data_IF_907874845456
#
_entry.id   IF_907874845456
#
_cell.length_a   1.000
_cell.length_b   1.000
_cell.length_c   1.000
_cell.angle_alpha   90.00
_cell.angle_beta   90.00
_cell.angle_gamma   90.00
#
_symmetry.space_group_name_H-M   'P 1'
#
loop_
_entity.id
_entity.type
_entity.pdbx_description
1 polymer ?
#
# COMPACT_ATOMS: atom_id res chain seq x y z
N UNK A 1 -18.01 -35.51 23.05
CA UNK A 1 -18.11 -33.93 23.42
C UNK A 1 -17.01 -33.26 23.10
N UNK A 2 -16.59 -33.18 21.92
CA UNK A 2 -15.02 -32.96 21.93
C UNK A 2 -15.07 -31.12 22.12
N UNK A 3 -14.50 -30.72 23.17
CA UNK A 3 -13.51 -29.14 23.45
C UNK A 3 -12.86 -28.98 22.43
N UNK A 4 -13.82 -27.99 21.88
CA UNK A 4 -12.86 -27.11 21.34
C UNK A 4 -11.89 -26.15 21.90
N UNK A 5 -10.20 -26.53 21.51
CA UNK A 5 -9.12 -25.85 21.80
C UNK A 5 -9.09 -24.22 21.56
N UNK A 6 -9.35 -23.65 22.38
CA UNK A 6 -9.51 -22.45 21.90
C UNK A 6 -7.78 -22.14 21.59
N UNK A 7 -7.19 -21.99 20.69
CA UNK A 7 -6.25 -21.47 20.55
C UNK A 7 -5.87 -20.32 20.72
N UNK A 8 -4.72 -20.16 21.68
CA UNK A 8 -4.28 -18.73 21.94
C UNK A 8 -3.90 -17.70 20.83
N UNK A 9 -4.26 -16.21 20.10
CA UNK A 9 -3.69 -16.07 19.27
C UNK A 9 -2.27 -15.52 19.04
N UNK A 10 -1.56 -15.39 20.61
CA UNK A 10 0.03 -14.95 20.82
C UNK A 10 0.61 -16.23 20.75
N UNK A 11 0.02 -17.44 20.24
CA UNK A 11 0.74 -18.31 19.92
C UNK A 11 1.39 -19.09 19.22
N UNK A 12 1.18 -18.18 18.00
CA UNK A 12 0.75 -18.72 16.37
C UNK A 12 2.08 -17.23 16.51
N UNK A 13 2.43 -16.69 16.52
CA UNK A 13 3.13 -15.51 16.31
C UNK A 13 4.55 -15.52 15.97
N UNK A 14 5.04 -15.38 15.35
CA UNK A 14 6.32 -15.63 14.39
C UNK A 14 7.74 -14.58 15.65
N UNK A 15 8.57 -15.25 16.15
CA UNK A 15 9.64 -15.13 17.04
C UNK A 15 9.64 -13.54 16.80
N UNK A 16 9.67 -13.13 15.65
CA UNK A 16 10.18 -11.86 15.24
C UNK A 16 9.25 -10.52 15.85
N UNK A 17 8.09 -10.76 15.85
CA UNK A 17 6.89 -10.01 16.23
C UNK A 17 6.45 -9.91 17.37
N UNK A 18 6.73 -10.97 18.19
CA UNK A 18 6.59 -10.93 19.72
C UNK A 18 6.89 -10.23 20.45
N UNK A 19 5.99 -9.24 21.61
CA UNK A 19 6.21 -8.66 22.12
C UNK A 19 6.16 -7.19 21.55
N UNK A 20 6.29 -6.84 20.52
CA UNK A 20 5.54 -5.58 19.98
C UNK A 20 4.05 -5.17 19.29
N UNK A 21 4.23 -3.92 19.35
CA UNK A 21 2.54 -3.53 19.94
C UNK A 21 1.94 -3.85 18.19
N UNK A 22 0.64 -4.16 18.09
CA UNK A 22 0.15 -5.27 17.11
C UNK A 22 -1.20 -4.23 16.47
N UNK A 23 -0.46 -3.96 14.80
CA UNK A 23 -1.52 -3.32 14.08
C UNK A 23 -1.92 -4.52 13.25
N UNK A 24 -3.62 -4.55 13.49
CA UNK A 24 -4.39 -6.19 13.16
C UNK A 24 -5.52 -5.60 12.47
N UNK A 25 -5.84 -4.27 12.10
CA UNK A 25 -6.85 -3.87 10.92
C UNK A 25 -6.58 -2.76 10.44
N UNK A 26 -6.98 -2.24 9.21
CA UNK A 26 -7.23 -1.32 8.70
C UNK A 26 -8.54 -0.88 9.17
N UNK A 27 -8.10 0.94 9.20
CA UNK A 27 -9.55 1.38 10.06
C UNK A 27 -9.94 2.05 8.98
N UNK A 28 -11.31 2.49 8.32
CA UNK A 28 -11.53 3.56 7.92
C UNK A 28 -11.01 5.02 8.20
N UNK A 29 -10.69 5.13 6.99
CA UNK A 29 -10.59 6.76 6.71
C UNK A 29 -11.71 7.97 7.25
N UNK A 30 -11.46 8.53 7.83
CA UNK A 30 -12.83 9.17 8.32
C UNK A 30 -13.42 10.02 6.98
N UNK A 31 -14.57 9.88 6.75
CA UNK A 31 -15.09 10.66 5.91
C UNK A 31 -14.54 12.36 5.83
N UNK A 32 -14.05 12.68 4.87
CA UNK A 32 -13.20 13.79 4.53
C UNK A 32 -14.97 14.50 4.17
N UNK A 33 -15.13 15.59 5.39
CA UNK A 33 -16.42 16.36 5.64
C UNK A 33 -16.65 17.10 4.38
N UNK A 34 -17.42 16.99 3.62
CA UNK A 34 -18.88 17.53 2.82
C UNK A 34 -19.40 18.01 3.87
N UNK A 35 -19.31 19.00 4.31
CA UNK A 35 -20.00 20.78 4.77
C UNK A 35 -21.83 19.77 5.41
N UNK A 36 -21.86 19.91 7.24
CA UNK A 36 -23.04 19.50 7.19
C UNK A 36 -22.86 19.19 8.85
N UNK A 37 -23.55 19.90 9.46
CA UNK A 37 -23.35 20.59 11.01
C UNK A 37 -24.27 19.38 12.05
N UNK A 38 -23.50 18.56 12.67
CA UNK A 38 -23.79 17.53 13.68
C UNK A 38 -23.23 16.96 14.77
N UNK A 39 -22.93 17.73 15.48
CA UNK A 39 -22.12 17.65 16.65
C UNK A 39 -22.71 15.60 17.46
N UNK A 40 -21.51 15.09 17.07
CA UNK A 40 -21.09 13.91 19.01
C UNK A 40 -19.94 14.04 19.01
N UNK A 41 -19.36 14.11 19.72
CA UNK A 41 -17.81 13.85 20.76
C UNK A 41 -16.92 12.74 19.19
N UNK A 42 -16.08 12.73 18.68
CA UNK A 42 -15.13 12.10 18.09
C UNK A 42 -13.82 13.15 18.86
N UNK A 43 -13.01 11.80 19.58
CA UNK A 43 -11.48 12.39 19.82
C UNK A 43 -10.77 12.89 19.65
N UNK A 44 -10.37 13.90 20.24
CA UNK A 44 -9.45 15.27 19.42
C UNK A 44 -8.78 14.79 17.74
N UNK A 45 -9.27 15.49 17.04
CA UNK A 45 -8.50 15.57 15.98
C UNK A 45 -7.28 16.00 15.43
N UNK A 46 -6.93 16.44 15.98
CA UNK A 46 -5.59 17.37 16.17
C UNK A 46 -3.68 16.92 16.68
N UNK A 47 -3.54 15.78 17.06
CA UNK A 47 -2.65 15.12 17.26
C UNK A 47 -2.36 14.83 15.81
N UNK A 48 -0.71 14.64 15.25
CA UNK A 48 0.02 14.29 14.10
C UNK A 48 0.28 12.84 14.59
N UNK A 49 -0.52 11.88 13.63
CA UNK A 49 -0.49 10.23 13.91
C UNK A 49 0.90 10.05 13.36
N UNK A 50 1.01 9.35 14.29
CA UNK A 50 2.70 8.71 13.56
C UNK A 50 2.75 8.09 12.40
N UNK A 51 3.56 7.86 11.62
CA UNK A 51 3.43 7.70 10.22
C UNK A 51 4.14 6.13 9.90
N UNK A 52 3.45 5.25 9.00
CA UNK A 52 4.30 3.98 8.80
C UNK A 52 4.74 4.16 7.15
N UNK A 53 6.10 4.64 6.97
CA UNK A 53 6.54 4.85 5.39
C UNK A 53 7.03 3.56 4.94
N UNK A 54 6.10 3.00 4.06
CA UNK A 54 6.98 1.63 3.82
C UNK A 54 6.79 1.41 1.66
N UNK A 55 7.79 1.21 1.01
CA UNK A 55 7.64 0.59 -0.25
C UNK A 55 6.09 0.09 -0.54
N UNK A 56 5.82 -0.32 -1.82
CA UNK A 56 4.72 -1.17 -2.52
C UNK A 56 4.68 -2.96 -1.82
N UNK A 57 6.20 -3.12 -2.05
CA UNK A 57 6.15 -4.57 -1.42
C UNK A 57 5.86 -4.90 -0.53
N UNK A 58 6.28 -3.68 0.41
CA UNK A 58 6.38 -4.03 1.92
C UNK A 58 4.56 -4.06 2.64
N UNK A 59 3.93 -3.29 1.80
CA UNK A 59 2.57 -2.76 2.27
C UNK A 59 1.84 -3.60 1.71
N UNK A 60 2.22 -4.86 0.69
CA UNK A 60 1.39 -5.91 0.23
C UNK A 60 1.38 -7.07 1.25
N UNK A 61 2.21 -7.04 2.46
CA UNK A 61 2.67 -8.18 3.23
C UNK A 61 1.72 -8.51 4.42
N UNK A 62 1.03 -9.16 5.02
CA UNK A 62 0.06 -9.65 5.43
C UNK A 62 0.75 -9.64 6.95
N UNK A 63 1.96 -9.65 6.76
CA UNK A 63 2.71 -9.86 7.99
C UNK A 63 4.37 -9.22 7.87
N UNK A 64 4.76 -8.31 8.69
CA UNK A 64 5.80 -7.66 9.26
C UNK A 64 6.17 -6.81 9.99
N UNK A 65 7.18 -6.47 10.25
CA UNK A 65 7.91 -6.17 11.69
C UNK A 65 8.13 -4.44 11.03
N UNK A 66 7.97 -3.73 11.43
CA UNK A 66 8.01 -1.86 10.60
C UNK A 66 8.31 -0.94 12.45
N UNK A 67 8.84 -0.19 11.34
CA UNK A 67 9.34 1.00 12.69
C UNK A 67 8.64 2.20 11.97
N UNK A 68 8.08 3.03 13.25
CA UNK A 68 7.16 3.83 12.94
C UNK A 68 7.93 5.40 12.58
N UNK A 69 8.02 6.14 12.44
CA UNK A 69 8.27 7.66 12.18
C UNK A 69 8.77 8.39 13.46
N UNK A 70 7.95 8.12 14.46
CA UNK A 70 8.53 8.42 16.25
C UNK A 70 9.36 7.18 16.50
N UNK A 71 9.99 6.41 16.03
CA UNK A 71 10.84 5.52 16.31
C UNK A 71 10.52 4.27 16.79
N UNK A 72 8.86 4.17 17.09
CA UNK A 72 8.51 2.75 17.80
C UNK A 72 8.57 1.85 16.72
N UNK A 73 8.76 0.67 17.41
CA UNK A 73 8.98 -0.89 16.34
C UNK A 73 7.10 -1.11 16.24
N UNK A 74 6.82 -1.96 15.50
CA UNK A 74 5.03 -2.05 15.42
C UNK A 74 5.15 -3.61 14.86
N UNK A 75 4.40 -4.17 14.81
CA UNK A 75 4.01 -5.75 14.52
C UNK A 75 2.54 -5.27 13.62
N UNK A 76 2.78 -5.52 12.06
CA UNK A 76 1.54 -5.95 11.33
C UNK A 76 1.35 -6.76 11.15
N UNK A 77 -0.30 -7.37 11.65
CA UNK A 77 -0.75 -8.63 11.24
C UNK A 77 -2.19 -8.21 10.45
N UNK A 78 -2.25 -8.70 9.09
CA UNK A 78 -3.28 -8.22 8.19
C UNK A 78 -3.95 -9.34 7.56
N UNK A 79 -5.19 -9.65 7.47
CA UNK A 79 -5.84 -10.71 6.21
C UNK A 79 -5.01 -10.89 4.97
N UNK A 80 -4.94 -11.88 4.87
CA UNK A 80 -4.31 -12.00 3.46
C UNK A 80 -4.45 -11.38 2.10
N UNK A 81 -4.12 -10.82 1.27
CA UNK A 81 -4.43 -10.08 0.47
C UNK A 81 -4.30 -8.27 0.60
N UNK A 82 -4.75 -8.12 2.14
CA UNK A 82 -4.37 -6.81 1.96
C UNK A 82 -3.26 -6.11 1.63
N UNK A 83 -3.45 -4.46 0.74
CA UNK A 83 -2.81 -3.99 0.12
C UNK A 83 -3.11 -2.38 1.22
N UNK A 84 -1.70 -2.18 2.03
CA UNK A 84 -2.06 -1.02 2.29
C UNK A 84 -2.04 0.18 1.50
N UNK A 85 -2.56 1.18 1.34
CA UNK A 85 -2.71 2.15 0.25
C UNK A 85 -2.20 3.49 0.76
N UNK A 86 -1.44 4.33 0.26
CA UNK A 86 -1.08 5.86 0.83
C UNK A 86 -2.61 6.52 1.87
N UNK A 87 -2.21 7.28 2.53
CA UNK A 87 -3.22 7.53 3.62
C UNK A 87 -3.59 6.63 4.23
N UNK A 88 -4.05 5.58 3.94
CA UNK A 88 -4.65 4.46 5.00
C UNK A 88 -4.01 4.29 6.81
N UNK A 89 -5.63 3.98 6.98
CA UNK A 89 -5.61 3.79 8.77
C UNK A 89 -5.10 2.82 9.60
N UNK A 90 -4.04 2.42 9.99
CA UNK A 90 -4.06 1.00 10.71
C UNK A 90 -3.75 1.64 11.99
N UNK A 91 -5.01 0.23 12.49
CA UNK A 91 -5.01 0.27 13.72
C UNK A 91 -4.45 -1.00 14.98
N UNK A 92 -4.69 -0.90 16.10
CA UNK A 92 -4.21 -1.97 17.28
C UNK A 92 -3.44 -1.72 18.60
N UNK A 93 -3.55 -2.46 18.91
CA UNK A 93 -2.89 -2.26 20.70
C UNK A 93 -2.76 -1.15 21.35
N UNK A 94 -4.29 0.18 20.96
CA UNK A 94 -4.57 0.97 21.41
C UNK A 94 -3.53 2.12 20.71
N UNK A 95 -3.02 2.09 19.19
CA UNK A 95 -2.24 2.90 18.74
C UNK A 95 -3.19 3.09 17.37
N UNK A 96 -2.85 4.30 16.55
CA UNK A 96 -3.63 4.72 15.27
C UNK A 96 -2.11 5.32 14.00
N UNK A 97 -2.09 4.64 13.31
CA UNK A 97 -1.10 5.07 12.14
C UNK A 97 -1.39 5.50 11.19
N UNK A 98 -1.11 6.29 10.54
CA UNK A 98 -1.39 6.70 8.76
C UNK A 98 -0.46 6.17 7.88
N UNK A 99 -0.33 5.04 7.16
CA UNK A 99 0.36 4.55 5.99
C UNK A 99 0.58 5.84 5.08
N UNK A 100 2.31 5.71 4.79
CA UNK A 100 2.52 6.50 3.59
C UNK A 100 3.73 5.43 2.33
N UNK A 101 2.70 6.07 1.21
CA UNK A 101 4.15 5.17 0.34
C UNK A 101 5.54 6.00 0.35
N UNK A 102 6.50 4.97 0.68
CA UNK A 102 7.78 5.72 0.68
C UNK A 102 7.81 5.91 -1.14
N UNK A 103 9.01 6.43 -1.17
CA UNK A 103 9.93 6.98 -2.58
C UNK A 103 10.23 5.65 -3.24
N UNK A 104 10.30 5.25 -4.37
CA UNK A 104 10.77 3.77 -4.61
C UNK A 104 11.05 4.39 -6.44
N UNK A 105 12.33 3.68 -6.24
CA UNK A 105 12.79 4.03 -7.79
C UNK A 105 11.88 3.31 -8.81
N UNK A 106 11.45 4.20 -9.86
CA UNK A 106 10.11 4.06 -10.77
C UNK A 106 10.66 4.73 -12.27
N UNK A 107 9.90 3.78 -12.80
CA UNK A 107 10.21 4.85 -14.05
C UNK A 107 8.36 5.54 -15.03
N UNK A 108 8.43 6.43 -15.02
CA UNK A 108 7.22 6.94 -15.49
C UNK A 108 7.10 6.95 -17.25
N UNK A 109 6.43 6.90 -17.75
CA UNK A 109 6.14 6.16 -18.86
C UNK A 109 5.44 7.59 -19.83
N UNK A 110 5.24 8.05 -20.92
CA UNK A 110 4.56 8.97 -21.74
C UNK A 110 4.16 8.44 -23.02
N UNK A 111 3.39 8.56 -23.74
CA UNK A 111 3.12 8.63 -24.93
C UNK A 111 2.57 9.71 -25.47
N UNK A 112 2.84 9.57 -27.12
CA UNK A 112 2.17 10.35 -27.83
C UNK A 112 0.79 10.20 -28.01
N UNK A 113 0.28 9.15 -27.61
CA UNK A 113 -1.52 9.34 -27.83
C UNK A 113 -1.98 8.21 -26.57
N UNK A 114 -3.05 8.12 -26.58
CA UNK A 114 -3.73 7.50 -25.58
C UNK A 114 -3.82 5.95 -26.28
N UNK A 115 -3.85 5.40 -27.26
CA UNK A 115 -3.54 4.03 -28.27
C UNK A 115 -1.96 3.10 -27.13
N UNK A 116 -1.06 4.20 -27.74
CA UNK A 116 0.20 4.02 -27.25
C UNK A 116 0.52 3.77 -26.07
N UNK A 117 0.01 4.70 -25.43
CA UNK A 117 -0.16 4.43 -23.62
C UNK A 117 -1.06 2.68 -23.27
N UNK A 118 -1.97 2.54 -24.17
CA UNK A 118 -2.77 1.62 -23.63
C UNK A 118 -1.78 0.48 -24.18
N UNK A 119 -1.41 0.64 -25.34
CA UNK A 119 -0.54 -0.65 -25.93
C UNK A 119 0.56 -0.82 -24.67
N UNK A 120 1.28 -0.18 -24.07
CA UNK A 120 2.61 -0.11 -22.84
C UNK A 120 2.18 -1.08 -22.13
N UNK A 121 0.53 0.03 -21.90
CA UNK A 121 -0.38 -1.02 -20.10
C UNK A 121 -0.29 -3.00 -20.42
N UNK A 122 -0.69 -2.73 -21.59
CA UNK A 122 -0.78 -4.26 -22.32
C UNK A 122 0.27 -5.05 -21.96
N UNK A 123 1.19 -4.42 -22.67
CA UNK A 123 2.73 -5.17 -22.55
C UNK A 123 3.33 -5.39 -20.96
N UNK A 124 2.82 -4.27 -19.83
CA UNK A 124 3.65 -4.32 -18.95
C UNK A 124 2.36 -5.43 -18.45
N UNK A 125 1.11 -5.34 -18.26
CA UNK A 125 0.58 -6.42 -17.51
C UNK A 125 0.82 -8.04 -17.86
N UNK A 126 1.08 -8.08 -19.94
CA UNK A 126 1.25 -9.48 -19.78
C UNK A 126 2.60 -10.44 -19.08
N UNK A 127 3.34 -9.16 -18.44
CA UNK A 127 4.35 -9.71 -17.57
C UNK A 127 4.04 -9.31 -16.06
N UNK A 128 2.95 -9.67 -15.80
CA UNK A 128 2.44 -9.45 -14.53
C UNK A 128 3.62 -8.39 -13.47
N UNK A 129 3.54 -6.96 -14.11
CA UNK A 129 4.29 -5.91 -13.67
C UNK A 129 3.30 -5.17 -13.27
N UNK A 130 3.58 -4.59 -11.70
CA UNK A 130 2.96 -3.86 -11.03
C UNK A 130 2.96 -2.67 -11.74
N UNK A 131 1.64 -2.01 -12.10
CA UNK A 131 1.76 -0.82 -12.99
C UNK A 131 0.90 0.08 -12.07
N UNK A 132 1.10 1.65 -11.66
CA UNK A 132 0.20 2.73 -11.40
C UNK A 132 -0.39 3.14 -12.49
N UNK A 133 -1.42 3.61 -13.44
CA UNK A 133 -2.04 3.49 -14.04
C UNK A 133 -2.50 5.38 -13.59
N UNK A 134 -2.43 6.51 -14.87
CA UNK A 134 -2.73 8.25 -14.37
C UNK A 134 -3.52 8.12 -15.60
N UNK A 135 -3.58 9.38 -16.05
CA UNK A 135 -4.74 9.78 -17.12
C UNK A 135 -3.74 9.77 -18.21
N UNK A 136 -2.45 10.18 -18.33
CA UNK A 136 -1.58 10.69 -18.99
C UNK A 136 0.20 9.82 -19.20
N UNK A 137 0.43 9.02 -17.82
CA UNK A 137 1.35 8.12 -18.13
C UNK A 137 0.99 6.97 -17.09
N UNK A 138 1.80 5.94 -16.96
CA UNK A 138 2.03 4.29 -16.72
C UNK A 138 3.63 4.96 -15.61
N UNK A 139 3.56 4.36 -14.44
CA UNK A 139 4.60 4.08 -13.60
C UNK A 139 4.76 2.43 -13.15
N UNK A 140 5.73 2.10 -13.11
CA UNK A 140 6.98 0.96 -12.76
C UNK A 140 7.59 0.73 -11.65
N UNK A 141 7.78 -0.29 -11.33
CA UNK A 141 9.29 -0.36 -10.81
C UNK A 141 10.53 -0.42 -11.76
N UNK A 142 11.75 0.38 -11.23
CA UNK A 142 12.38 0.22 -12.33
C UNK A 142 13.21 -1.08 -12.81
N UNK A 143 13.11 -1.20 -14.16
CA UNK A 143 14.19 -2.87 -14.29
C UNK A 143 13.92 -2.35 -16.13
N UNK A 144 15.48 -2.79 -16.27
CA UNK A 144 16.23 -2.08 -17.52
C UNK A 144 15.47 -2.60 -18.73
N UNK A 145 14.94 -4.36 -18.75
CA UNK A 145 14.79 -5.33 -19.57
C UNK A 145 13.26 -4.08 -20.00
N UNK A 146 12.49 -3.57 -19.53
CA UNK A 146 11.03 -3.13 -19.27
C UNK A 146 11.37 -2.19 -20.10
N UNK A 147 12.01 -0.85 -19.27
CA UNK A 147 12.56 0.12 -20.03
C UNK A 147 12.96 -0.04 -21.71
N UNK A 148 14.05 -0.61 -22.11
CA UNK A 148 14.74 -0.84 -23.22
C UNK A 148 13.41 -1.31 -24.55
N UNK A 149 12.87 -2.26 -24.01
CA UNK A 149 11.24 -2.69 -24.32
C UNK A 149 10.39 -1.36 -25.03
N UNK A 150 10.40 -0.60 -24.06
CA UNK A 150 9.15 0.61 -24.24
C UNK A 150 10.01 1.76 -25.00
N UNK A 151 11.11 1.99 -24.75
CA UNK A 151 12.11 2.84 -25.53
C UNK A 151 11.67 2.09 -27.21
N UNK A 152 11.92 1.15 -27.55
CA UNK A 152 11.78 0.31 -28.62
C UNK A 152 9.95 0.26 -28.90
N UNK A 153 9.19 0.10 -28.50
CA UNK A 153 7.76 0.90 -28.75
C UNK A 153 7.63 2.52 -29.26
N UNK A 154 8.61 3.27 -28.95
CA UNK A 154 8.57 4.44 -29.25
C UNK A 154 8.22 5.76 -28.42
N UNK A 155 8.21 4.91 -26.92
CA UNK A 155 7.84 5.52 -25.98
C UNK A 155 8.27 6.59 -25.09
N UNK A 156 8.06 7.48 -24.31
CA UNK A 156 8.77 8.00 -23.87
C UNK A 156 9.36 7.65 -22.13
N UNK A 157 10.43 7.44 -21.99
CA UNK A 157 10.59 7.32 -20.77
C UNK A 157 11.51 7.95 -19.68
N UNK A 158 11.14 8.19 -18.22
CA UNK A 158 12.17 9.06 -17.24
C UNK A 158 11.77 7.96 -15.60
N UNK A 159 13.36 8.04 -15.47
CA UNK A 159 13.78 7.02 -14.15
C UNK A 159 13.57 8.51 -13.25
N UNK A 160 12.95 8.09 -11.90
CA UNK A 160 12.66 9.00 -10.70
C UNK A 160 12.70 8.05 -9.64
N UNK A 161 12.54 8.77 -8.54
CA UNK A 161 12.60 8.58 -7.22
C UNK A 161 10.78 9.02 -6.65
N UNK A 162 9.89 8.02 -6.18
CA UNK A 162 8.20 8.95 -6.17
C UNK A 162 7.63 7.19 -5.34
N UNK A 163 6.80 8.07 -4.51
CA UNK A 163 5.50 6.99 -4.20
C UNK A 163 5.06 5.93 -5.21
N UNK A 164 5.04 5.06 -4.74
CA UNK A 164 4.59 4.01 -6.30
C UNK A 164 3.14 3.21 -5.62
N UNK A 165 1.91 3.75 -6.29
CA UNK A 165 0.73 3.30 -6.12
C UNK A 165 0.14 2.10 -6.92
N UNK A 166 0.76 0.89 -7.61
CA UNK A 166 0.10 0.78 -8.50
C UNK A 166 -1.55 -0.23 -8.62
N UNK A 167 -2.35 -0.04 -9.50
CA UNK A 167 -3.36 -0.43 -9.94
C UNK A 167 -3.85 -1.94 -8.45
N UNK A 168 -4.89 -2.39 -8.33
CA UNK A 168 -5.27 -4.00 -7.70
C UNK A 168 -5.56 -4.71 -8.84
N UNK A 169 -4.71 -6.13 -8.60
CA UNK A 169 -5.22 -6.87 -9.70
C UNK A 169 -6.82 -6.91 -9.61
N UNK A 170 -7.12 -6.96 -11.57
CA UNK A 170 -8.42 -7.40 -11.67
C UNK A 170 -9.53 -8.42 -10.58
N UNK A 171 -8.92 -9.56 -9.88
CA UNK A 171 -9.52 -10.71 -8.29
C UNK A 171 -9.32 -10.14 -7.57
N UNK A 172 -9.17 -9.02 -7.20
CA UNK A 172 -9.06 -7.95 -5.69
C UNK A 172 -10.46 -8.06 -5.49
N UNK A 173 -10.93 -9.13 -4.25
CA UNK A 173 -12.10 -9.49 -3.72
C UNK A 173 -13.09 -7.85 -3.62
N UNK A 174 -14.08 -7.84 -4.25
CA UNK A 174 -15.29 -6.79 -4.01
C UNK A 174 -15.91 -7.22 -3.27
N UNK A 175 -15.85 -7.40 -2.13
CA UNK A 175 -16.50 -7.88 -0.52
C UNK A 175 -17.17 -6.42 -0.16
#
# INVERSE_FOLDING_TARGET
MGRARVVDPESERPPEIAGLPLLDRVAAAPPESLGGAGATSAPAADEPLPELRLPFERRSRSRLRARLSDGREVALVLPRGTVLRDGALVAGSGLRVRVRAADEDVIEVRAADAQALARAAYHLGNRHVPVQVSADCLVFGYDPVLVDMLVRMGLQTRRTWAPFEPEGGAYGDHH
#
